data_IF_910270439230
#
_entry.id   IF_910270439230
#
_cell.length_a   1.000
_cell.length_b   1.000
_cell.length_c   1.000
_cell.angle_alpha   90.00
_cell.angle_beta   90.00
_cell.angle_gamma   90.00
#
_symmetry.space_group_name_H-M   'P 1'
#
loop_
_entity.id
_entity.type
_entity.pdbx_description
1 polymer ?
#
# COMPACT_ATOMS: atom_id res chain seq x y z
N UNK A 1 18.84 7.38 -0.35
CA UNK A 1 18.51 7.69 0.68
C UNK A 1 17.11 8.07 1.86
N UNK A 2 17.17 9.01 1.79
CA UNK A 2 15.93 9.41 2.73
C UNK A 2 14.60 9.23 1.88
N UNK A 3 13.86 8.36 2.24
CA UNK A 3 12.43 8.30 1.16
C UNK A 3 11.89 8.37 2.28
N UNK A 4 11.94 7.91 3.65
CA UNK A 4 10.86 7.89 4.82
C UNK A 4 10.03 9.17 4.99
N UNK A 5 8.90 9.59 5.12
CA UNK A 5 8.00 10.84 5.28
C UNK A 5 7.68 11.37 4.22
N UNK A 6 8.45 10.77 2.91
CA UNK A 6 7.62 11.30 1.84
C UNK A 6 6.92 10.72 0.89
N UNK A 7 5.73 11.64 0.15
CA UNK A 7 4.86 10.74 -0.55
C UNK A 7 5.30 10.22 -1.78
N UNK A 8 5.12 9.35 -2.44
CA UNK A 8 5.22 8.77 -3.62
C UNK A 8 3.65 8.20 -4.34
N UNK A 9 3.80 8.30 -5.32
CA UNK A 9 2.91 7.50 -6.13
C UNK A 9 3.05 5.99 -6.71
N UNK A 10 2.54 5.14 -6.63
CA UNK A 10 3.02 3.77 -7.39
C UNK A 10 1.88 3.70 -7.80
N UNK A 11 1.82 2.16 -8.68
CA UNK A 11 1.00 1.09 -8.83
C UNK A 11 0.86 0.01 -7.76
N UNK A 12 -0.19 -0.31 -7.66
CA UNK A 12 -0.49 -1.37 -7.09
C UNK A 12 -0.08 -2.65 -7.91
N UNK A 13 1.18 -3.87 -7.38
CA UNK A 13 1.39 -4.75 -8.45
C UNK A 13 1.13 -6.20 -7.87
N UNK A 14 0.38 -6.15 -7.11
CA UNK A 14 -0.01 -7.59 -6.14
C UNK A 14 -1.02 -7.31 -5.10
N UNK A 15 -1.96 -8.10 -4.79
CA UNK A 15 -3.00 -8.11 -3.88
C UNK A 15 -2.78 -9.00 -3.33
N UNK A 16 -2.90 -8.95 -1.86
CA UNK A 16 -3.13 -10.48 -1.07
C UNK A 16 -3.93 -10.08 0.04
N UNK A 17 -3.94 -11.16 1.04
CA UNK A 17 -4.66 -11.42 1.98
C UNK A 17 -4.23 -10.45 3.33
N UNK A 18 -3.00 -10.18 3.00
CA UNK A 18 -1.74 -9.08 4.04
C UNK A 18 -2.22 -8.39 3.70
N UNK A 19 -2.11 -7.88 2.64
CA UNK A 19 -1.33 -6.71 2.16
C UNK A 19 -1.52 -6.08 0.68
N UNK A 20 -0.88 -5.21 0.37
CA UNK A 20 -0.72 -4.38 -1.21
C UNK A 20 0.59 -4.43 -1.46
N UNK A 21 1.02 -4.81 -2.55
CA UNK A 21 2.54 -4.49 -3.24
C UNK A 21 2.18 -3.44 -3.92
N UNK A 22 3.33 -2.94 -4.23
CA UNK A 22 3.11 -1.05 -4.42
C UNK A 22 4.59 -1.29 -5.27
N UNK A 23 4.46 -0.35 -6.54
CA UNK A 23 5.80 -0.64 -7.43
C UNK A 23 5.85 0.66 -7.56
N UNK A 24 6.99 1.52 -7.68
CA UNK A 24 7.44 3.27 -7.68
C UNK A 24 7.80 2.91 -9.03
N UNK A 25 7.48 4.19 -9.83
CA UNK A 25 8.21 4.76 -11.14
C UNK A 25 9.87 4.04 -11.08
N UNK A 26 10.59 4.06 -10.38
CA UNK A 26 11.81 4.06 -10.24
C UNK A 26 12.19 2.19 -10.05
N UNK A 27 11.10 1.39 -10.15
CA UNK A 27 11.20 0.05 -10.08
C UNK A 27 11.47 -0.62 -8.51
N UNK A 28 11.35 0.48 -7.80
CA UNK A 28 11.56 0.28 -6.23
C UNK A 28 10.32 -0.58 -5.84
N UNK A 29 10.28 -1.40 -4.96
CA UNK A 29 9.00 -2.10 -4.48
C UNK A 29 9.05 -2.14 -3.20
N UNK A 30 7.82 -2.35 -2.48
CA UNK A 30 7.75 -2.67 -1.08
C UNK A 30 6.10 -3.01 -0.48
N UNK A 31 5.55 -3.02 0.21
CA UNK A 31 4.81 -3.44 0.74
C UNK A 31 4.09 -2.59 1.62
N UNK A 32 2.55 -2.87 1.53
CA UNK A 32 1.58 -2.28 2.03
C UNK A 32 0.77 -3.27 3.57
N UNK A 33 1.06 -3.52 4.63
CA UNK A 33 0.92 -4.51 5.26
C UNK A 33 -1.14 -3.93 5.70
N UNK A 34 -1.85 -5.20 5.93
CA UNK A 34 -3.40 -4.79 5.82
C UNK A 34 -3.52 -4.23 7.28
N UNK A 35 -2.47 -4.66 8.29
CA UNK A 35 -2.18 -3.32 9.73
C UNK A 35 -2.81 -1.91 9.54
N UNK A 36 -1.75 -1.77 8.49
CA UNK A 36 -1.26 -0.12 8.19
C UNK A 36 -2.56 0.53 7.50
N UNK A 37 -3.37 -0.31 7.18
CA UNK A 37 -4.79 -0.04 6.38
C UNK A 37 -5.84 -0.04 7.32
N UNK A 38 -5.82 1.20 8.02
CA UNK A 38 -6.41 1.54 9.58
C UNK A 38 -8.04 2.15 9.77
N UNK A 39 -8.14 2.52 8.25
CA UNK A 39 -9.52 3.48 8.26
C UNK A 39 -10.87 2.45 8.13
N UNK A 40 -10.42 0.78 7.62
CA UNK A 40 -11.22 0.14 7.72
C UNK A 40 -11.14 -1.11 7.57
N UNK A 41 -11.72 -2.22 7.99
CA UNK A 41 -11.62 -3.37 7.76
C UNK A 41 -11.66 -4.06 6.38
N UNK A 42 -10.22 -4.47 5.98
CA UNK A 42 -10.83 -4.89 4.79
C UNK A 42 -10.87 -6.31 4.22
N UNK A 43 -11.70 -6.69 3.04
CA UNK A 43 -11.78 -8.51 2.73
C UNK A 43 -10.99 -8.27 2.17
N UNK A 44 -10.34 -9.30 1.72
CA UNK A 44 -9.34 -10.11 0.55
C UNK A 44 -10.41 -10.47 -0.37
N UNK A 45 -10.70 -10.03 -1.69
CA UNK A 45 -11.47 -10.14 -3.00
C UNK A 45 -10.77 -11.15 -3.66
N UNK A 46 -10.36 -12.52 -3.83
CA UNK A 46 -9.42 -13.07 -4.38
C UNK A 46 -9.93 -12.99 -5.83
N UNK A 47 -11.45 -13.56 -5.83
CA UNK A 47 -11.44 -13.37 -7.32
C UNK A 47 -11.66 -11.82 -8.19
N UNK A 48 -11.42 -10.91 -7.84
CA UNK A 48 -11.07 -9.77 -8.11
C UNK A 48 -10.13 -8.91 -7.89
N UNK A 49 -9.16 -9.75 -7.10
CA UNK A 49 -7.82 -9.37 -6.64
C UNK A 49 -7.96 -7.63 -6.00
N UNK A 50 -8.84 -7.53 -5.39
CA UNK A 50 -8.73 -6.74 -4.98
C UNK A 50 -8.96 -6.74 -3.05
N UNK A 51 -8.50 -5.92 -2.01
CA UNK A 51 -8.81 -5.44 -0.87
C UNK A 51 -10.34 -4.76 -1.01
N UNK A 52 -11.47 -5.05 -0.45
CA UNK A 52 -12.57 -4.14 -0.23
C UNK A 52 -12.90 -3.92 1.53
N UNK A 53 -13.05 -2.49 1.37
CA UNK A 53 -13.15 -2.15 2.73
C UNK A 53 -15.12 -2.45 3.30
N UNK A 54 -15.02 -2.98 4.28
CA UNK A 54 -16.41 -2.94 4.57
C UNK A 54 -17.69 -1.67 4.84
N UNK A 55 -16.80 -1.41 5.32
CA UNK A 55 -17.79 0.11 5.89
C UNK A 55 -17.75 1.43 5.20
N UNK A 56 -16.80 1.72 4.56
CA UNK A 56 -16.03 2.96 3.54
C UNK A 56 -16.68 2.25 2.41
N UNK A 57 -16.40 1.13 2.32
CA UNK A 57 -17.03 0.74 0.30
C UNK A 57 -14.96 0.95 -0.57
N UNK A 58 -14.23 1.00 0.31
CA UNK A 58 -12.75 1.74 -0.52
C UNK A 58 -12.08 0.13 -0.90
N UNK A 59 -11.84 0.43 -2.54
CA UNK A 59 -10.79 -0.65 -2.54
C UNK A 59 -9.67 -0.64 -3.13
N UNK A 60 -8.73 -1.29 -3.39
CA UNK A 60 -7.79 -1.68 -3.55
C UNK A 60 -7.29 -2.68 -4.63
N UNK A 61 -7.44 -2.13 -6.06
CA UNK A 61 -7.39 -3.14 -6.92
C UNK A 61 -6.20 -3.31 -7.65
N UNK A 62 -5.84 -4.22 -8.07
CA UNK A 62 -4.17 -4.41 -9.11
C UNK A 62 -4.49 -3.47 -10.28
N UNK A 63 -3.33 -2.64 -10.04
CA UNK A 63 -3.14 -2.17 -11.64
C UNK A 63 -3.58 -0.55 -11.04
N UNK A 64 -4.12 -0.24 -9.68
CA UNK A 64 -4.57 1.01 -9.67
C UNK A 64 -3.46 1.97 -8.99
N UNK A 65 -3.97 3.18 -8.99
CA UNK A 65 -2.42 4.17 -8.31
C UNK A 65 -2.84 4.15 -7.15
N UNK A 66 -1.74 4.69 -6.69
CA UNK A 66 -1.51 4.85 -4.90
C UNK A 66 -0.54 6.00 -4.85
N UNK A 67 -0.97 6.61 -3.59
CA UNK A 67 -0.19 7.37 -2.97
C UNK A 67 0.11 6.91 -1.33
N UNK A 68 1.84 6.84 -1.42
CA UNK A 68 2.43 5.75 -0.99
C UNK A 68 3.27 6.57 0.52
N UNK A 69 3.47 6.76 1.39
CA UNK A 69 5.03 6.89 2.33
C UNK A 69 5.75 5.84 3.00
N UNK A 70 7.05 5.88 2.69
CA UNK A 70 8.04 4.96 2.93
C UNK A 70 7.43 4.72 4.93
N UNK A 71 7.47 4.04 5.48
CA UNK A 71 7.16 3.55 7.09
C UNK A 71 8.50 3.22 7.18
N UNK A 72 9.17 2.67 7.23
CA UNK A 72 10.09 1.77 7.03
C UNK A 72 10.65 0.88 6.41
N UNK A 73 12.41 0.75 6.49
CA UNK A 73 13.15 -0.25 5.54
C UNK A 73 13.41 -1.64 6.36
N UNK A 74 13.31 -2.66 5.57
CA UNK A 74 13.59 -3.88 6.51
C UNK A 74 15.50 -4.63 5.85
N UNK A 75 15.99 -4.39 6.01
CA UNK A 75 17.38 -4.38 5.56
C UNK A 75 17.90 -6.20 5.42
N UNK A 76 17.12 -6.35 6.33
CA UNK A 76 17.60 -8.01 6.10
C UNK A 76 16.94 -8.48 4.48
N UNK A 77 15.57 -8.40 4.60
CA UNK A 77 14.65 -8.44 3.78
C UNK A 77 14.99 -7.96 2.58
N UNK A 78 15.66 -6.41 2.89
CA UNK A 78 15.65 -5.65 1.34
C UNK A 78 14.53 -5.27 0.93
N UNK A 79 13.52 -4.98 2.14
CA UNK A 79 12.12 -4.71 1.18
C UNK A 79 11.69 -3.33 1.98
N UNK A 80 10.71 -2.68 1.95
CA UNK A 80 10.33 -0.94 1.95
C UNK A 80 9.00 -1.23 2.51
N UNK A 81 8.68 -1.26 3.86
CA UNK A 81 7.05 -0.61 3.86
C UNK A 81 6.66 0.82 4.29
N UNK A 82 5.76 0.50 3.03
CA UNK A 82 4.80 1.61 2.79
C UNK A 82 3.96 1.64 3.64
N UNK A 83 3.02 2.80 3.70
CA UNK A 83 1.73 3.26 4.16
C UNK A 83 0.56 4.11 3.65
N UNK A 84 -0.45 4.24 3.54
CA UNK A 84 -0.56 4.90 2.51
C UNK A 84 -0.82 6.84 2.72
N UNK A 85 -0.38 7.17 1.86
CA UNK A 85 -0.36 8.67 2.23
C UNK A 85 -1.73 9.58 2.48
N UNK A 86 -1.48 10.05 3.83
CA UNK A 86 -2.30 10.88 4.12
C UNK A 86 -2.33 12.08 3.66
N UNK A 87 -3.88 12.99 3.86
CA UNK A 87 -3.42 14.47 3.85
C UNK A 87 -4.12 15.00 5.23
N UNK A 88 -2.87 15.75 4.96
CA UNK A 88 -2.02 15.81 7.12
C UNK A 88 -2.92 17.26 6.90
N UNK A 89 -3.17 17.76 6.34
CA UNK A 89 -4.04 19.48 6.22
C UNK A 89 -5.67 19.87 6.84
N UNK A 90 -5.56 18.23 6.49
CA UNK A 90 -7.20 18.54 6.72
C UNK A 90 -7.53 17.95 8.20
#
# INVERSE_FOLDING_TARGET
ERIIGRAYEGDISGVTAWGLYVELPNTVEGMIHISALQDDYYTYKEDEFLLAGEETGREYRLGQKIQVCAAGVDKVLHTIDFEPARLYNE
#
